data_IF_015275101070
#
_entry.id   IF_015275101070
#
_cell.length_a   1.000
_cell.length_b   1.000
_cell.length_c   1.000
_cell.angle_alpha   90.00
_cell.angle_beta   90.00
_cell.angle_gamma   90.00
#
_symmetry.space_group_name_H-M   'P 1'
#
loop_
_entity.id
_entity.type
_entity.pdbx_description
1 polymer ?
#
# COMPACT_ATOMS: atom_id res chain seq x y z
N UNK A 1 -25.93 -1.72 28.24
CA UNK A 1 -24.62 -2.59 27.91
C UNK A 1 -23.45 -1.37 28.32
N UNK A 2 -22.76 -1.19 28.96
CA UNK A 2 -21.72 -0.88 29.64
C UNK A 2 -20.41 -1.41 29.00
N UNK A 3 -19.30 -0.94 28.23
CA UNK A 3 -18.36 -1.59 27.71
C UNK A 3 -17.02 -0.94 28.47
N UNK A 4 -16.36 -1.55 29.03
CA UNK A 4 -14.82 -1.44 29.76
C UNK A 4 -13.94 -2.29 28.98
N UNK A 5 -13.24 -1.30 28.49
CA UNK A 5 -11.45 -1.96 28.07
C UNK A 5 -10.87 -2.63 29.21
N UNK A 6 -10.81 -3.99 29.08
CA UNK A 6 -9.93 -4.64 30.51
C UNK A 6 -8.32 -4.33 29.96
N UNK A 7 -7.61 -3.93 30.71
CA UNK A 7 -6.43 -4.14 30.76
C UNK A 7 -6.12 -5.71 31.67
N UNK A 8 -4.99 -5.84 30.68
CA UNK A 8 -4.41 -7.58 31.50
C UNK A 8 -4.63 -7.98 33.11
N UNK A 9 -5.51 -8.36 33.45
CA UNK A 9 -5.09 -9.46 34.43
C UNK A 9 -5.95 -10.58 34.74
N UNK A 10 -5.87 -11.28 34.90
CA UNK A 10 -6.18 -12.83 34.62
C UNK A 10 -7.13 -13.36 36.17
N UNK A 11 -8.39 -13.28 35.58
CA UNK A 11 -8.98 -14.08 36.58
C UNK A 11 -10.67 -14.63 35.93
N UNK A 12 -10.70 -16.25 35.72
CA UNK A 12 -11.83 -17.09 35.64
C UNK A 12 -12.98 -16.92 36.22
N UNK A 13 -14.39 -15.74 35.47
CA UNK A 13 -15.78 -16.10 35.92
C UNK A 13 -16.17 -16.12 34.28
N UNK A 14 -17.84 -16.79 34.93
CA UNK A 14 -18.28 -17.52 33.94
C UNK A 14 -19.38 -16.68 33.35
N UNK A 15 -18.64 -15.95 32.31
CA UNK A 15 -19.06 -14.97 31.17
C UNK A 15 -19.06 -15.23 30.41
N UNK A 16 -19.77 -15.69 28.97
CA UNK A 16 -19.43 -15.94 27.90
C UNK A 16 -18.65 -14.90 27.36
N UNK A 17 -18.06 -14.29 27.30
CA UNK A 17 -17.01 -13.09 26.55
C UNK A 17 -16.18 -13.42 25.33
N UNK A 18 -17.04 -14.25 24.34
CA UNK A 18 -16.26 -14.33 23.48
C UNK A 18 -15.54 -13.18 23.06
N UNK A 19 -13.99 -13.51 23.18
CA UNK A 19 -13.12 -12.68 22.44
C UNK A 19 -12.52 -12.73 21.34
N UNK A 20 -13.45 -11.92 20.18
CA UNK A 20 -13.31 -11.48 19.43
C UNK A 20 -11.84 -10.84 18.57
N UNK A 21 -11.06 -11.78 18.05
CA UNK A 21 -9.65 -11.44 17.53
C UNK A 21 -10.25 -9.92 17.01
N UNK A 22 -9.32 -8.95 16.58
CA UNK A 22 -9.12 -8.21 16.23
C UNK A 22 -9.39 -7.91 14.07
N UNK A 23 -9.23 -9.50 14.21
CA UNK A 23 -9.41 -9.68 12.36
C UNK A 23 -11.07 -9.66 12.59
N UNK A 24 -11.80 -10.07 13.03
CA UNK A 24 -13.48 -10.52 12.68
C UNK A 24 -14.17 -9.21 12.36
N UNK A 25 -13.18 -7.97 12.53
CA UNK A 25 -13.94 -6.75 12.26
C UNK A 25 -13.62 -6.15 10.56
N UNK A 26 -12.47 -7.13 9.89
CA UNK A 26 -11.62 -6.48 9.13
C UNK A 26 -12.30 -7.01 7.86
N UNK A 27 -13.41 -6.51 6.95
CA UNK A 27 -13.42 -7.12 5.96
C UNK A 27 -12.36 -7.43 4.89
N UNK A 28 -12.66 -8.88 4.19
CA UNK A 28 -11.82 -9.23 3.01
C UNK A 28 -12.38 -9.42 1.90
N UNK A 29 -13.61 -9.01 1.62
CA UNK A 29 -14.40 -9.22 0.51
C UNK A 29 -14.22 -8.02 -0.65
N UNK A 30 -12.74 -8.70 -1.57
CA UNK A 30 -11.71 -7.81 -2.09
C UNK A 30 -12.81 -8.22 -3.21
N UNK A 31 -13.11 -7.20 -4.41
CA UNK A 31 -13.95 -7.25 -5.95
C UNK A 31 -12.13 -7.21 -6.51
N UNK A 32 -12.45 -9.09 -7.86
CA UNK A 32 -11.68 -8.29 -8.82
C UNK A 32 -12.11 -7.03 -9.89
N UNK A 33 -11.22 -5.48 -9.77
CA UNK A 33 -11.50 -4.65 -10.49
C UNK A 33 -10.73 -4.69 -11.21
N UNK A 34 -11.30 -4.41 -12.39
CA UNK A 34 -10.36 -3.46 -13.75
C UNK A 34 -10.35 -2.04 -13.99
N UNK A 35 -9.32 -2.01 -13.97
CA UNK A 35 -8.89 -0.39 -14.24
C UNK A 35 -7.84 0.10 -15.51
N UNK A 36 -8.44 1.19 -16.32
CA UNK A 36 -7.93 1.37 -17.77
C UNK A 36 -7.24 3.08 -17.32
N UNK A 37 -6.23 3.01 -18.21
CA UNK A 37 -5.06 3.89 -17.82
C UNK A 37 -4.21 3.69 -19.53
N UNK A 38 -4.72 4.93 -20.20
CA UNK A 38 -4.60 4.75 -21.90
C UNK A 38 -4.70 3.60 -22.14
N UNK A 39 -3.90 2.52 -23.21
CA UNK A 39 -3.46 1.52 -23.72
C UNK A 39 -3.67 0.60 -22.25
N UNK A 40 -3.66 1.04 -21.09
CA UNK A 40 -2.76 -0.12 -20.27
C UNK A 40 -4.22 -0.74 -19.42
N UNK A 41 -4.77 -1.86 -19.66
CA UNK A 41 -5.61 -2.29 -18.30
C UNK A 41 -5.01 -3.10 -17.37
N UNK A 42 -5.14 -2.79 -16.17
CA UNK A 42 -5.12 -2.93 -14.73
C UNK A 42 -6.02 -3.86 -14.18
N UNK A 43 -5.66 -5.32 -13.38
CA UNK A 43 -6.73 -6.05 -12.80
C UNK A 43 -6.26 -6.44 -11.36
N UNK A 44 -6.76 -5.77 -10.51
CA UNK A 44 -6.38 -5.53 -8.94
C UNK A 44 -7.89 -6.48 -7.86
N UNK A 45 -7.58 -6.69 -7.06
CA UNK A 45 -8.49 -7.11 -6.14
C UNK A 45 -8.20 -6.11 -4.77
N UNK A 46 -9.92 -5.16 -4.72
CA UNK A 46 -9.73 -4.02 -3.87
C UNK A 46 -11.03 -4.52 -3.14
N UNK A 47 -11.69 -3.58 -1.87
CA UNK A 47 -12.93 -3.40 -1.59
C UNK A 47 -13.51 -2.36 -2.36
N UNK A 48 -14.92 -2.39 -2.20
CA UNK A 48 -16.03 -1.84 -3.32
C UNK A 48 -16.09 -0.62 -2.44
N UNK A 49 -16.71 -0.54 -1.07
CA UNK A 49 -16.34 0.71 -0.18
C UNK A 49 -15.42 0.40 1.56
N UNK A 50 -15.83 1.39 1.94
CA UNK A 50 -14.84 2.50 2.71
C UNK A 50 -15.02 1.24 3.71
N UNK A 51 -13.95 0.30 5.08
CA UNK A 51 -14.39 0.26 6.32
C UNK A 51 -14.35 1.49 7.41
N UNK A 52 -15.60 1.02 8.37
CA UNK A 52 -15.32 2.45 9.31
C UNK A 52 -14.15 2.41 9.96
N UNK A 53 -12.25 1.64 9.82
CA UNK A 53 -11.52 1.63 10.36
C UNK A 53 -10.78 2.45 9.49
N UNK A 54 -10.27 3.93 9.66
CA UNK A 54 -9.19 4.83 9.07
C UNK A 54 -7.83 4.20 8.30
N UNK A 55 -7.48 3.82 9.08
CA UNK A 55 -6.23 2.04 8.81
C UNK A 55 -6.18 1.35 8.00
N UNK A 56 -7.43 1.03 7.49
CA UNK A 56 -7.87 -0.16 6.59
C UNK A 56 -8.30 0.50 5.03
N UNK A 57 -7.73 2.17 4.84
CA UNK A 57 -8.61 2.61 3.87
C UNK A 57 -7.90 2.61 2.92
N UNK A 58 -6.27 1.71 2.76
CA UNK A 58 -5.63 1.88 2.27
C UNK A 58 -5.78 0.50 1.12
N UNK A 59 -6.81 -0.72 1.48
CA UNK A 59 -7.54 -1.48 0.94
C UNK A 59 -8.75 -1.26 -0.44
N UNK A 60 -8.81 0.31 -0.70
CA UNK A 60 -9.68 0.80 -1.66
C UNK A 60 -8.61 1.53 -2.51
N UNK A 61 -9.09 1.96 -4.09
CA UNK A 61 -8.18 2.48 -4.53
C UNK A 61 -9.20 4.18 -4.99
N UNK A 62 -7.85 4.85 -4.39
CA UNK A 62 -8.53 6.32 -4.12
C UNK A 62 -8.87 7.21 -5.13
N UNK A 63 -9.39 8.44 -5.25
CA UNK A 63 -9.08 9.56 -6.78
C UNK A 63 -7.96 9.58 -7.25
N UNK A 64 -7.30 10.18 -5.96
CA UNK A 64 -5.80 10.61 -6.22
C UNK A 64 -4.62 9.43 -7.00
N UNK A 65 -4.69 8.51 -6.55
CA UNK A 65 -3.84 7.44 -7.61
C UNK A 65 -4.79 7.10 -8.57
N UNK A 66 -5.92 7.43 -9.64
CA UNK A 66 -6.60 6.90 -10.48
C UNK A 66 -6.17 7.97 -11.31
N UNK A 67 -6.02 9.37 -10.68
CA UNK A 67 -5.72 10.83 -11.23
C UNK A 67 -3.50 10.56 -11.89
N UNK A 68 -3.24 9.88 -11.14
CA UNK A 68 -1.84 9.95 -10.78
C UNK A 68 -1.17 9.04 -12.00
N UNK A 69 -2.21 7.80 -12.23
CA UNK A 69 -2.28 6.87 -12.87
C UNK A 69 -2.27 7.17 -14.72
N UNK A 70 -3.68 8.13 -14.75
CA UNK A 70 -3.75 8.59 -15.96
C UNK A 70 -2.31 9.15 -16.14
N UNK A 71 -2.07 10.59 -15.56
CA UNK A 71 -1.05 11.12 -16.02
C UNK A 71 0.17 10.30 -15.86
N UNK A 72 0.92 9.58 -15.67
CA UNK A 72 1.60 8.41 -15.81
C UNK A 72 1.56 7.92 -17.20
N UNK A 73 0.43 7.26 -17.62
CA UNK A 73 0.14 6.62 -18.92
C UNK A 73 0.71 7.64 -19.83
N UNK A 74 0.03 9.04 -19.32
CA UNK A 74 0.09 9.93 -20.58
C UNK A 74 1.52 10.26 -20.90
N UNK A 75 2.44 10.01 -19.72
CA UNK A 75 3.69 10.64 -19.72
C UNK A 75 4.65 9.24 -19.26
N UNK A 76 4.25 7.83 -19.80
CA UNK A 76 5.12 6.75 -19.40
C UNK A 76 6.85 6.98 -20.01
N UNK A 77 6.89 8.18 -21.06
CA UNK A 77 8.75 8.39 -21.03
C UNK A 77 9.18 8.29 -19.62
N UNK A 78 8.55 9.03 -18.87
CA UNK A 78 9.52 9.61 -17.58
C UNK A 78 9.33 7.97 -16.44
N UNK A 79 9.01 6.92 -16.91
CA UNK A 79 8.92 5.65 -16.17
C UNK A 79 10.02 4.60 -16.57
N UNK A 80 10.39 4.82 -17.86
CA UNK A 80 11.29 3.94 -18.93
C UNK A 80 12.65 3.79 -18.34
N UNK A 81 12.74 2.35 -17.67
CA UNK A 81 14.17 1.98 -17.30
C UNK A 81 14.02 2.79 -15.97
N UNK A 82 13.13 2.94 -14.91
CA UNK A 82 13.43 4.10 -13.60
C UNK A 82 13.10 2.44 -12.70
N UNK A 83 14.05 3.06 -11.60
CA UNK A 83 13.48 2.30 -10.23
C UNK A 83 12.77 3.12 -9.54
N UNK A 84 11.90 2.41 -8.86
CA UNK A 84 10.91 3.26 -8.38
C UNK A 84 10.43 2.81 -6.80
N UNK A 85 9.99 3.90 -5.97
CA UNK A 85 9.10 3.53 -4.72
C UNK A 85 8.12 4.35 -4.57
N UNK A 86 6.90 3.22 -4.32
CA UNK A 86 5.79 4.32 -3.98
C UNK A 86 5.72 4.11 -2.63
N UNK A 87 5.31 4.98 -1.66
CA UNK A 87 4.82 5.53 -0.23
C UNK A 87 3.72 5.80 -0.22
N UNK A 88 2.97 4.61 0.77
CA UNK A 88 1.69 4.51 1.23
C UNK A 88 0.59 3.98 -0.42
N UNK A 89 0.94 2.67 -0.71
CA UNK A 89 0.74 2.13 -1.70
C UNK A 89 -0.82 2.08 -2.14
N UNK A 90 -1.65 1.36 -0.91
CA UNK A 90 -2.97 0.51 -1.09
C UNK A 90 -2.62 -0.81 -1.16
N UNK A 91 -3.57 -1.20 -2.26
CA UNK A 91 -3.31 -2.14 -3.35
C UNK A 91 -2.63 -2.38 -4.35
N UNK A 92 -1.70 -1.53 -4.38
CA UNK A 92 -0.27 -0.76 -5.46
C UNK A 92 -0.70 -0.81 -7.05
N UNK A 93 -2.04 0.06 -7.02
CA UNK A 93 -2.31 0.38 -8.40
C UNK A 93 -1.60 1.25 -9.17
N UNK A 94 -0.80 2.21 -8.48
CA UNK A 94 0.06 2.87 -8.95
C UNK A 94 1.55 2.11 -9.62
N UNK A 95 2.05 1.36 -8.71
CA UNK A 95 3.23 0.83 -8.79
C UNK A 95 3.02 -0.81 -9.66
N UNK A 96 2.04 -1.03 -9.86
CA UNK A 96 1.15 -2.31 -10.95
C UNK A 96 1.45 -1.32 -12.04
N UNK A 97 0.98 -0.21 -12.79
CA UNK A 97 1.17 0.25 -13.74
C UNK A 97 2.47 0.71 -14.11
N UNK A 98 3.21 1.28 -13.02
CA UNK A 98 4.70 1.60 -13.47
C UNK A 98 5.87 0.31 -14.27
N UNK A 99 5.04 -1.00 -12.96
CA UNK A 99 6.06 -2.02 -13.43
C UNK A 99 6.16 -2.43 -14.89
N UNK A 100 5.28 -1.92 -15.75
CA UNK A 100 5.55 -2.14 -17.22
C UNK A 100 6.27 -1.68 -18.05
N UNK A 101 6.86 -0.44 -17.18
CA UNK A 101 7.32 1.03 -17.73
C UNK A 101 8.91 0.66 -17.11
N UNK A 102 8.95 0.43 -15.71
CA UNK A 102 10.20 0.73 -14.87
C UNK A 102 10.94 -0.63 -14.92
N UNK A 103 12.28 -1.05 -14.81
CA UNK A 103 12.53 -2.50 -14.25
C UNK A 103 12.34 -2.82 -13.03
N UNK A 104 12.64 -1.65 -11.79
CA UNK A 104 12.27 -1.98 -10.30
C UNK A 104 11.47 -1.38 -9.97
N UNK A 105 9.90 -2.05 -8.95
CA UNK A 105 8.79 -1.19 -8.29
C UNK A 105 8.51 -1.78 -6.66
N UNK A 106 9.50 -1.32 -5.78
CA UNK A 106 8.96 -1.20 -4.42
C UNK A 106 7.62 -0.72 -3.96
N UNK A 107 7.00 -1.07 -3.64
CA UNK A 107 5.08 -1.15 -3.44
C UNK A 107 5.46 -0.82 -1.43
N UNK A 108 4.83 0.45 -0.92
CA UNK A 108 5.07 0.58 0.21
C UNK A 108 3.64 0.97 1.31
N UNK A 109 3.61 -0.24 2.16
CA UNK A 109 2.69 0.39 3.18
C UNK A 109 2.86 -0.12 4.90
N UNK A 110 2.50 0.51 5.59
CA UNK A 110 2.40 0.88 7.11
C UNK A 110 1.50 -0.63 7.76
N UNK A 111 0.13 -0.94 6.92
CA UNK A 111 -0.45 -1.40 7.69
C UNK A 111 -0.42 -2.76 6.96
N UNK A 112 -0.38 -4.44 7.93
CA UNK A 112 -0.07 -5.51 7.38
C UNK A 112 -1.34 -6.09 6.79
N UNK A 113 -2.28 -5.45 6.88
CA UNK A 113 -3.73 -5.80 5.81
C UNK A 113 -3.55 -5.52 4.55
N UNK A 114 -3.10 -4.25 4.49
CA UNK A 114 -3.05 -3.53 3.44
C UNK A 114 -1.79 -4.15 2.10
N UNK A 115 -0.35 -4.75 3.13
CA UNK A 115 0.64 -4.88 2.80
C UNK A 115 -0.12 -6.89 1.83
N UNK A 116 -1.31 -7.72 3.03
CA UNK A 116 -1.74 -8.78 2.56
C UNK A 116 -2.24 -8.58 1.38
N UNK A 117 -3.04 -7.51 0.92
CA UNK A 117 -3.62 -7.07 -0.13
C UNK A 117 -2.97 -7.38 -1.50
N UNK A 118 -2.08 -6.22 -1.01
CA UNK A 118 -0.86 -5.78 -1.97
C UNK A 118 -0.23 -6.76 -2.57
N UNK A 119 0.46 -7.69 -1.85
CA UNK A 119 1.03 -8.92 -2.36
C UNK A 119 0.16 -10.04 -3.14
N UNK A 120 -1.58 -9.75 -2.73
CA UNK A 120 -2.32 -10.87 -3.31
C UNK A 120 -2.13 -10.10 -4.83
N UNK A 121 -2.34 -8.46 -4.99
CA UNK A 121 -2.18 -8.17 -6.22
C UNK A 121 -1.17 -8.28 -7.04
N UNK A 122 0.20 -7.77 -6.89
CA UNK A 122 1.72 -8.26 -7.16
C UNK A 122 1.52 -10.04 -7.86
N UNK A 123 1.36 -10.86 -6.78
CA UNK A 123 0.91 -12.24 -7.58
C UNK A 123 0.15 -12.26 -8.63
N UNK A 124 -1.03 -11.63 -8.37
CA UNK A 124 -2.03 -11.61 -9.62
C UNK A 124 -1.29 -10.99 -11.14
N UNK A 125 -0.38 -10.10 -10.64
CA UNK A 125 0.40 -9.66 -12.15
C UNK A 125 1.15 -10.70 -12.59
N UNK A 126 1.93 -11.56 -11.63
CA UNK A 126 2.61 -12.25 -12.38
C UNK A 126 1.86 -13.60 -13.02
N UNK A 127 1.06 -13.60 -12.82
CA UNK A 127 0.25 -14.82 -13.31
C UNK A 127 -0.11 -14.48 -14.98
N UNK A 128 -0.70 -13.08 -14.79
CA UNK A 128 -1.64 -12.43 -16.24
C UNK A 128 -0.22 -12.10 -17.37
N UNK A 129 1.10 -11.82 -16.65
CA UNK A 129 2.10 -11.17 -17.79
C UNK A 129 3.05 -11.79 -18.07
N UNK A 130 3.42 -12.06 -19.38
CA UNK A 130 4.64 -12.48 -19.76
C UNK A 130 5.91 -11.91 -19.14
N UNK A 131 7.19 -12.98 -19.40
CA UNK A 131 8.16 -12.52 -18.79
C UNK A 131 8.87 -10.98 -18.79
N UNK A 132 8.33 -10.14 -19.16
CA UNK A 132 8.90 -8.60 -19.48
C UNK A 132 8.28 -8.05 -18.17
N UNK A 133 7.95 -8.22 -17.44
CA UNK A 133 7.48 -7.29 -16.54
C UNK A 133 8.45 -6.71 -15.36
N UNK A 134 8.61 -5.41 -14.49
CA UNK A 134 9.33 -5.37 -13.52
C UNK A 134 9.73 -6.38 -12.33
N UNK A 135 10.43 -5.97 -11.67
CA UNK A 135 10.49 -6.77 -10.09
C UNK A 135 9.48 -5.78 -9.29
N UNK A 136 8.70 -6.49 -9.33
CA UNK A 136 7.43 -5.78 -8.21
C UNK A 136 7.69 -6.68 -6.66
N UNK A 137 7.81 -5.54 -5.43
CA UNK A 137 7.84 -6.24 -4.01
C UNK A 137 7.14 -4.89 -3.49
N UNK A 138 6.67 -6.03 -1.93
CA UNK A 138 5.77 -5.23 -1.04
C UNK A 138 6.97 -4.90 0.05
N UNK A 139 6.80 -4.03 0.74
CA UNK A 139 7.61 -3.75 1.94
C UNK A 139 6.72 -2.85 3.37
N UNK A 140 7.07 -3.25 4.67
CA UNK A 140 6.44 -2.76 5.28
C UNK A 140 7.26 -1.52 5.54
N UNK A 141 6.68 -0.11 5.21
CA UNK A 141 7.02 0.95 5.47
C UNK A 141 6.28 2.22 6.31
N UNK A 142 6.41 1.99 7.85
CA UNK A 142 5.68 3.12 8.62
C UNK A 142 6.50 4.20 8.19
N UNK A 143 6.14 5.19 8.38
CA UNK A 143 7.10 6.46 7.59
C UNK A 143 7.26 7.00 9.37
N UNK A 144 8.77 7.74 9.25
CA UNK A 144 9.73 7.80 9.81
C UNK A 144 10.17 6.73 10.98
N UNK A 145 9.66 5.50 10.29
CA UNK A 145 10.43 4.43 11.24
C UNK A 145 11.73 4.19 10.99
N UNK A 146 13.24 4.34 11.32
CA UNK A 146 14.13 4.20 10.99
C UNK A 146 14.76 2.81 10.34
N UNK A 147 13.69 1.82 11.32
CA UNK A 147 14.28 0.43 10.99
C UNK A 147 13.54 -0.02 9.78
N UNK A 148 12.28 -0.20 9.72
CA UNK A 148 11.65 0.40 7.95
C UNK A 148 12.56 0.67 7.06
N UNK A 149 12.84 2.08 7.43
CA UNK A 149 13.38 2.52 6.13
C UNK A 149 14.38 1.98 6.20
N UNK A 150 15.94 1.50 7.30
CA UNK A 150 17.36 0.93 7.49
C UNK A 150 16.75 -0.39 6.66
N UNK A 151 15.85 -1.09 6.80
CA UNK A 151 16.03 -2.41 5.73
C UNK A 151 15.58 -1.96 4.37
N UNK A 152 14.78 -1.42 4.09
CA UNK A 152 14.42 -0.65 2.48
C UNK A 152 16.40 -0.64 2.08
N UNK A 153 16.86 0.61 2.18
CA UNK A 153 17.78 1.02 1.91
C UNK A 153 18.86 -0.28 2.04
N UNK A 154 18.69 -0.88 2.92
CA UNK A 154 20.31 -2.24 2.86
C UNK A 154 19.68 -3.32 1.68
N UNK A 155 18.47 -3.49 1.50
CA UNK A 155 17.93 -3.99 0.02
C UNK A 155 18.03 -3.26 -1.33
N UNK A 156 17.80 -2.15 -1.38
CA UNK A 156 18.26 -1.15 -2.16
C UNK A 156 19.04 -0.33 -1.99
N UNK A 157 20.43 -0.21 -1.96
CA UNK A 157 21.88 0.21 -1.88
C UNK A 157 21.83 1.10 -2.88
N UNK A 158 21.50 1.15 -3.89
CA UNK A 158 21.70 2.40 -4.88
C UNK A 158 20.45 3.39 -4.88
N UNK A 159 19.57 3.45 -4.03
CA UNK A 159 18.35 3.89 -3.98
C UNK A 159 17.50 3.89 -5.11
N UNK A 160 16.55 5.22 -5.23
CA UNK A 160 15.39 5.22 -6.74
C UNK A 160 15.94 6.28 -6.78
N UNK A 161 15.21 5.98 -8.51
CA UNK A 161 15.14 7.36 -9.46
C UNK A 161 13.89 8.20 -9.13
N UNK A 162 13.17 7.53 -8.86
CA UNK A 162 11.22 7.95 -8.48
C UNK A 162 11.15 7.82 -7.16
N UNK A 163 10.31 8.88 -6.58
CA UNK A 163 9.34 8.51 -5.47
C UNK A 163 7.65 8.87 -5.36
N UNK A 164 6.95 7.85 -5.54
CA UNK A 164 6.04 7.85 -5.83
C UNK A 164 5.18 8.30 -4.44
N UNK A 165 3.22 8.89 -4.59
CA UNK A 165 2.65 8.70 -3.67
C UNK A 165 1.52 9.55 -4.17
N UNK A 166 0.32 8.62 -3.43
CA UNK A 166 -0.95 8.95 -4.31
C UNK A 166 -1.80 9.59 -3.12
N UNK A 167 -2.83 10.41 -2.67
CA UNK A 167 -3.65 10.48 -1.17
C UNK A 167 -2.96 10.47 -0.23
N UNK A 168 -1.80 10.49 0.10
CA UNK A 168 -0.69 10.02 1.23
C UNK A 168 -0.86 11.45 2.16
N UNK A 169 -1.24 12.51 1.84
CA UNK A 169 -1.75 13.59 2.41
C UNK A 169 -2.99 14.20 2.91
N UNK A 170 -3.22 13.14 4.51
CA UNK A 170 -4.13 13.52 4.57
C UNK A 170 -4.69 14.73 5.99
N UNK A 171 -4.96 15.94 5.32
CA UNK A 171 -5.25 16.99 6.40
C UNK A 171 -5.21 17.10 7.89
N UNK A 172 -6.34 15.82 8.33
CA UNK A 172 -6.80 15.58 9.52
C UNK A 172 -5.97 14.93 10.11
N UNK A 173 -4.98 13.99 9.64
CA UNK A 173 -3.55 13.39 10.25
C UNK A 173 -2.31 14.38 10.72
N UNK A 174 -2.57 14.96 11.42
CA UNK A 174 -1.44 16.05 12.00
C UNK A 174 0.23 16.05 12.30
N UNK A 175 -0.16 14.75 12.34
CA UNK A 175 1.45 13.78 12.61
C UNK A 175 2.00 13.26 11.69
N UNK A 176 1.51 13.12 10.57
CA UNK A 176 2.37 12.13 9.52
C UNK A 176 3.03 12.68 8.70
N UNK A 177 2.65 14.87 8.37
CA UNK A 177 3.52 15.49 7.51
C UNK A 177 5.32 15.66 7.55
N UNK A 178 5.47 15.36 9.17
CA UNK A 178 7.00 15.49 9.38
C UNK A 178 7.45 14.16 9.32
N UNK A 179 6.65 12.95 9.09
CA UNK A 179 7.14 11.59 9.31
C UNK A 179 7.38 11.14 7.79
N UNK A 180 6.26 12.14 7.01
CA UNK A 180 6.86 12.03 5.53
C UNK A 180 7.81 12.07 4.67
N UNK A 181 8.11 13.82 5.36
CA UNK A 181 9.30 14.10 4.94
C UNK A 181 10.44 13.52 5.17
N UNK A 182 10.71 13.61 6.76
CA UNK A 182 11.49 12.55 6.75
C UNK A 182 11.86 11.21 6.65
N UNK A 183 10.85 10.58 5.93
CA UNK A 183 11.39 9.59 4.99
C UNK A 183 11.91 9.89 3.61
N UNK A 184 11.35 10.95 2.84
CA UNK A 184 11.78 11.58 1.58
C UNK A 184 13.52 11.99 1.87
N UNK A 185 13.64 12.66 3.18
CA UNK A 185 15.31 12.94 3.53
C UNK A 185 15.96 12.05 3.13
N UNK A 186 15.98 10.51 3.57
CA UNK A 186 16.62 9.72 2.90
C UNK A 186 17.07 8.80 1.98
N UNK A 187 15.69 9.51 1.15
CA UNK A 187 15.96 8.69 -0.33
C UNK A 187 17.42 9.63 -0.99
N UNK A 188 18.79 8.90 -1.21
CA UNK A 188 19.25 9.85 -2.15
C UNK A 188 18.92 10.48 -3.28
#
# INVERSE_FOLDING_TARGET
MALQLCQNEAEESDDDTVCLGESFFVNREYNLTTFTFGPHSLRLLCLRSASTDYDLTGQLVWPGAVLLNNYLSDNAGILEGCSIIELGSGVGITGVLCSKFCHEVVLTDHNDEVLEIMRKNIELQSTLENPSCAALRAMKLEWGNSDHLSKILQEFPTGFDLVLGADIYILFVHNFSPLLFKSLANFP
#
